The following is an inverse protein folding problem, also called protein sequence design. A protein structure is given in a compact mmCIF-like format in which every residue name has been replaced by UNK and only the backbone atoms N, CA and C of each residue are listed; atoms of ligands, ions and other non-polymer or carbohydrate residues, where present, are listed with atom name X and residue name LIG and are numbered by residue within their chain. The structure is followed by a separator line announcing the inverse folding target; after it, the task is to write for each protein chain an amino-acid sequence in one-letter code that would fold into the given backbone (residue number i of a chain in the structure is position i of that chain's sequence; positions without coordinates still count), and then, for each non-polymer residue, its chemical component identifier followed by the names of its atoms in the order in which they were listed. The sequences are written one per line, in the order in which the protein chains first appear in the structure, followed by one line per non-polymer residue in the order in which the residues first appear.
data_IF_235798453338
#
_entry.id   IF_235798453338
#
_cell.length_a   1.000
_cell.length_b   1.000
_cell.length_c   1.000
_cell.angle_alpha   90.00
_cell.angle_beta   90.00
_cell.angle_gamma   90.00
#
_symmetry.space_group_name_H-M   'P 1'
#
loop_
_entity.id
_entity.type
_entity.pdbx_description
1 polymer ?
#
# COMPACT_ATOMS: atom_id res chain seq x y z
N UNK A 1 -3.30 -11.88 -24.39
CA UNK A 1 -2.41 -11.32 -23.11
C UNK A 1 -2.02 -12.18 -21.82
N UNK A 2 -1.19 -13.17 -21.37
CA UNK A 2 -1.03 -13.85 -20.27
C UNK A 2 -1.21 -12.73 -19.43
N UNK A 3 -2.10 -12.78 -18.58
CA UNK A 3 -2.48 -12.82 -17.18
C UNK A 3 -1.16 -13.05 -16.14
N UNK A 4 0.09 -12.11 -16.21
CA UNK A 4 0.90 -13.01 -15.17
C UNK A 4 0.32 -12.36 -14.16
N UNK A 5 0.13 -13.60 -13.38
CA UNK A 5 -0.12 -13.53 -11.84
C UNK A 5 1.81 -13.16 -10.88
N UNK A 6 1.43 -12.37 -10.47
CA UNK A 6 3.05 -11.62 -9.78
C UNK A 6 2.47 -10.70 -8.75
N UNK A 7 3.67 -10.98 -7.81
CA UNK A 7 3.77 -9.80 -6.65
C UNK A 7 3.48 -8.34 -7.39
N UNK A 8 3.75 -7.38 -6.87
CA UNK A 8 3.81 -6.30 -7.61
C UNK A 8 4.32 -5.64 -6.12
N UNK A 9 5.85 -4.57 -6.65
CA UNK A 9 6.37 -3.68 -5.69
C UNK A 9 5.80 -2.46 -6.16
N UNK A 10 4.83 -1.82 -5.24
CA UNK A 10 4.45 -0.49 -5.58
C UNK A 10 5.25 0.28 -4.82
N UNK A 11 5.73 1.22 -5.15
CA UNK A 11 6.66 2.63 -4.15
C UNK A 11 5.96 3.85 -4.83
N UNK A 12 5.94 4.73 -4.25
CA UNK A 12 5.67 5.76 -3.60
C UNK A 12 6.72 6.94 -3.41
N UNK A 13 6.83 7.83 -4.49
CA UNK A 13 8.04 9.08 -3.76
C UNK A 13 6.67 10.10 -3.41
N UNK A 14 6.86 10.63 -2.24
CA UNK A 14 6.03 12.32 -2.04
C UNK A 14 6.58 13.27 -2.52
N UNK A 15 5.81 14.62 -2.52
CA UNK A 15 6.35 15.59 -2.65
C UNK A 15 7.32 16.30 -2.11
N UNK A 16 7.56 15.81 -0.66
CA UNK A 16 8.26 15.79 0.54
C UNK A 16 9.57 14.95 0.82
N UNK A 17 9.75 14.43 -0.85
CA UNK A 17 11.20 13.50 -1.24
C UNK A 17 10.91 12.03 0.39
N UNK A 18 9.19 11.62 0.81
CA UNK A 18 9.69 10.15 1.52
C UNK A 18 9.77 9.52 0.12
N UNK A 19 10.04 8.34 0.62
CA UNK A 19 9.80 6.60 -0.20
C UNK A 19 9.58 5.96 0.44
N UNK A 20 8.13 5.54 -0.04
CA UNK A 20 7.73 4.28 0.91
C UNK A 20 6.79 3.61 0.19
N UNK A 21 6.27 2.68 0.59
CA UNK A 21 4.75 1.58 -0.47
C UNK A 21 4.70 0.44 0.15
N UNK A 22 4.28 -0.68 -1.11
CA UNK A 22 3.86 -2.13 -0.37
C UNK A 22 4.15 -2.60 -1.87
N UNK A 23 4.71 -4.16 -1.16
CA UNK A 23 4.98 -5.78 -1.37
C UNK A 23 3.31 -6.03 -1.39
N UNK A 24 3.10 -6.27 -2.34
CA UNK A 24 1.63 -7.24 -2.98
C UNK A 24 1.49 -8.84 -3.34
N UNK A 25 1.45 -9.36 -2.87
CA UNK A 25 1.25 -11.40 -2.78
C UNK A 25 0.57 -11.56 -3.97
N UNK A 26 -0.02 -10.49 -4.68
CA UNK A 26 -0.53 -10.83 -5.97
C UNK A 26 -0.72 -9.56 -6.87
N UNK A 27 -1.34 -9.86 -7.87
CA UNK A 27 -1.27 -8.34 -9.28
C UNK A 27 -2.83 -7.62 -8.54
N UNK A 28 -2.54 -6.50 -8.58
CA UNK A 28 -3.63 -5.04 -8.44
C UNK A 28 -4.65 -5.84 -9.20
N UNK A 29 -5.96 -6.08 -8.68
CA UNK A 29 -7.23 -5.51 -9.37
C UNK A 29 -7.85 -5.06 -8.69
N UNK A 30 -9.05 -4.40 -8.99
CA UNK A 30 -10.25 -3.93 -8.43
C UNK A 30 -11.23 -4.69 -7.91
N UNK A 31 -11.98 -4.40 -6.51
CA UNK A 31 -12.60 -5.57 -5.79
C UNK A 31 -13.07 -5.00 -4.76
N UNK A 32 -14.15 -4.80 -4.14
CA UNK A 32 -15.14 -4.34 -3.47
C UNK A 32 -14.84 -4.83 -1.99
N UNK A 33 -14.04 -6.14 -1.93
CA UNK A 33 -13.58 -6.60 -1.26
C UNK A 33 -12.14 -7.37 -1.31
N UNK A 34 -11.65 -7.26 0.76
CA UNK A 34 -10.37 -7.84 0.56
C UNK A 34 -9.57 -8.81 -0.16
N UNK A 35 -8.86 -8.54 -1.12
CA UNK A 35 -7.84 -9.71 -1.57
C UNK A 35 -6.55 -9.65 -0.96
N UNK A 36 -5.85 -11.01 -1.13
CA UNK A 36 -4.35 -11.07 -0.98
C UNK A 36 -3.99 -12.76 -0.05
N UNK A 37 -2.78 -12.56 0.42
CA UNK A 37 -2.24 -13.16 1.42
C UNK A 37 -1.10 -12.03 2.32
N UNK A 38 -1.17 -12.62 3.39
CA UNK A 38 0.18 -12.40 4.55
C UNK A 38 1.45 -12.36 3.89
N UNK A 39 1.34 -12.38 2.65
CA UNK A 39 2.64 -12.33 2.02
C UNK A 39 3.24 -10.77 1.95
N UNK A 40 2.30 -10.31 1.83
CA UNK A 40 2.26 -8.18 1.57
C UNK A 40 2.74 -7.98 3.00
N UNK A 41 3.61 -6.96 2.30
CA UNK A 41 4.09 -5.94 3.79
C UNK A 41 4.48 -4.35 3.12
N UNK A 42 3.53 -3.62 3.79
CA UNK A 42 4.30 -2.10 3.94
C UNK A 42 5.54 -2.03 4.61
N UNK A 43 6.11 -0.84 3.30
CA UNK A 43 7.75 0.09 3.83
C UNK A 43 7.53 0.94 3.96
N UNK A 44 8.35 1.84 4.52
CA UNK A 44 9.03 3.13 4.46
C UNK A 44 10.47 3.27 4.39
N UNK A 45 10.88 4.11 3.94
CA UNK A 45 11.93 5.17 3.93
C UNK A 45 12.40 5.91 4.61
N UNK A 46 11.34 6.67 6.01
CA UNK A 46 11.40 7.47 6.16
C UNK A 46 11.16 7.34 7.56
N UNK A 47 11.49 8.23 8.75
CA UNK A 47 12.77 8.79 8.55
C UNK A 47 14.54 7.89 8.05
N UNK A 48 13.58 6.25 8.61
CA UNK A 48 14.66 5.34 8.07
C UNK A 48 13.88 4.47 7.65
N UNK A 49 15.09 3.26 7.21
CA UNK A 49 13.96 2.09 6.45
C UNK A 49 13.53 1.36 7.48
N UNK A 50 12.31 0.86 7.42
CA UNK A 50 11.23 0.48 8.14
C UNK A 50 10.52 -0.69 7.22
N UNK A 51 9.77 -2.18 7.81
CA UNK A 51 9.07 -2.96 7.50
C UNK A 51 8.22 -3.36 7.74
N UNK A 52 7.23 -3.13 7.19
CA UNK A 52 5.74 -3.78 8.39
C UNK A 52 4.79 -5.44 7.59
N UNK A 53 5.38 -5.89 7.69
CA UNK A 53 4.86 -7.68 7.86
C UNK A 53 3.68 -7.45 8.59
N UNK A 54 2.87 -8.93 7.72
CA UNK A 54 1.45 -8.98 8.32
C UNK A 54 1.48 -9.21 9.92
N UNK A 55 0.40 -9.24 10.97
CA UNK A 55 0.74 -8.93 12.17
C UNK A 55 -0.50 -10.40 12.50
N UNK A 56 -0.88 -10.63 11.30
CA UNK A 56 -1.76 -11.84 11.91
C UNK A 56 -3.09 -11.58 12.24
N UNK A 57 -3.98 -10.38 12.08
CA UNK A 57 -5.02 -9.95 13.30
C UNK A 57 -6.10 -9.88 12.50
N UNK A 58 -5.70 -9.73 10.82
CA UNK A 58 -7.17 -9.48 10.22
C UNK A 58 -6.34 -10.12 8.79
N UNK A 59 -7.45 -10.05 7.52
CA UNK A 59 -7.06 -10.83 6.28
C UNK A 59 -7.03 -9.17 5.39
N UNK A 60 -7.45 -8.11 5.94
CA UNK A 60 -7.45 -6.82 5.26
C UNK A 60 -6.39 -6.40 4.07
N UNK A 61 -6.08 -7.29 3.44
CA UNK A 61 -4.75 -6.49 2.83
C UNK A 61 -5.06 -5.70 1.71
N UNK A 62 -5.69 -5.62 0.36
CA UNK A 62 -5.40 -5.04 -0.27
C UNK A 62 -7.09 -5.05 -0.77
N UNK A 63 -7.55 -3.54 -1.27
CA UNK A 63 -9.09 -3.29 -1.43
C UNK A 63 -8.68 -2.29 -2.48
N UNK A 64 -9.35 -1.83 -3.52
CA UNK A 64 -9.39 -0.83 -4.28
C UNK A 64 -10.99 -0.67 -5.58
N UNK A 65 -11.02 0.40 -6.04
CA UNK A 65 -11.97 0.63 -6.79
C UNK A 65 -11.95 1.20 -7.84
N UNK A 66 -12.40 2.01 -8.95
CA UNK A 66 -12.06 3.38 -9.71
C UNK A 66 -11.70 4.60 -8.90
N UNK A 67 -12.11 4.44 -7.53
CA UNK A 67 -12.52 5.72 -6.91
C UNK A 67 -10.95 5.27 -5.80
N UNK A 68 -10.44 4.75 -5.67
CA UNK A 68 -9.15 4.24 -4.62
C UNK A 68 -8.40 3.20 -4.58
N UNK A 69 -6.95 3.25 -4.38
CA UNK A 69 -6.09 1.86 -4.27
C UNK A 69 -5.71 1.96 -2.59
N UNK A 70 -6.21 0.64 -1.92
CA UNK A 70 -5.70 0.78 -0.41
C UNK A 70 -4.99 -0.32 -0.04
N UNK A 71 -4.08 -0.62 0.75
CA UNK A 71 -3.18 -1.27 1.28
C UNK A 71 -3.39 -1.26 2.92
N UNK A 72 -4.05 -2.58 3.57
CA UNK A 72 -3.88 -2.97 5.08
C UNK A 72 -5.23 -2.26 5.52
N UNK A 73 -5.87 -2.83 6.33
CA UNK A 73 -7.11 -2.06 7.28
C UNK A 73 -6.90 -2.47 8.60
N UNK A 74 -7.82 -1.43 9.15
CA UNK A 74 -8.22 -1.51 10.73
C UNK A 74 -8.35 -0.58 11.36
N UNK A 75 -10.05 -0.90 12.03
CA UNK A 75 -10.78 0.65 12.56
C UNK A 75 -11.04 1.64 11.53
N UNK A 76 -11.31 1.30 10.45
CA UNK A 76 -11.55 2.50 8.66
C UNK A 76 -10.55 2.85 8.71
N UNK A 77 -9.72 2.43 8.82
CA UNK A 77 -8.12 3.47 8.50
C UNK A 77 -7.21 2.48 7.49
N UNK A 78 -6.73 3.04 6.91
CA UNK A 78 -6.15 2.08 5.90
C UNK A 78 -4.51 2.56 5.97
N UNK A 79 -3.47 1.48 6.28
CA UNK A 79 -2.38 1.39 5.94
C UNK A 79 -1.36 2.27 4.95
N UNK A 80 -2.05 2.29 3.84
CA UNK A 80 -1.85 3.45 2.73
C UNK A 80 -2.58 3.25 1.89
N UNK A 81 -3.38 4.26 1.32
CA UNK A 81 -4.26 4.67 0.33
C UNK A 81 -4.17 5.74 -0.80
N UNK A 82 -4.64 5.24 -1.68
CA UNK A 82 -4.50 6.57 -2.91
C UNK A 82 -5.28 6.50 -3.45
N UNK A 83 -5.84 8.11 -3.76
CA UNK A 83 -7.06 8.44 -4.68
C UNK A 83 -6.83 7.40 -6.29
N UNK A 84 -8.46 7.59 -7.09
CA UNK A 84 -8.22 6.97 -8.43
C UNK A 84 -7.73 7.80 -9.02
N UNK A 85 -6.83 8.82 -8.92
CA UNK A 85 -5.95 9.80 -9.68
C UNK A 85 -4.58 9.37 -9.47
N UNK A 86 -4.31 8.79 -8.38
CA UNK A 86 -2.97 8.28 -8.17
C UNK A 86 -2.28 9.45 -7.56
N UNK A 87 -2.95 10.53 -7.20
CA UNK A 87 -2.21 12.02 -6.79
C UNK A 87 -2.38 12.22 -5.16
N UNK A 88 -3.41 12.33 -4.59
CA UNK A 88 -3.30 12.59 -3.05
C UNK A 88 -3.11 10.80 -2.66
N UNK A 89 -2.60 10.74 -1.66
CA UNK A 89 -2.68 9.38 -0.52
C UNK A 89 -2.62 9.94 0.70
N UNK A 90 -2.88 8.76 1.78
CA UNK A 90 -3.11 8.81 2.85
C UNK A 90 -2.33 7.32 3.39
N UNK A 91 -1.61 7.93 4.52
CA UNK A 91 -0.99 6.69 5.35
C UNK A 91 -1.30 7.16 6.59
N UNK A 92 -1.99 5.98 7.82
CA UNK A 92 -2.37 5.81 8.92
C UNK A 92 -1.48 4.22 9.59
N UNK A 93 -1.59 4.53 10.54
CA UNK A 93 -1.20 3.07 11.05
C UNK A 93 -2.84 2.03 11.50
N UNK A 94 -2.28 1.10 10.73
CA UNK A 94 -3.66 0.01 10.40
C UNK A 94 -2.97 -1.48 10.98
N UNK A 95 -4.40 -2.30 11.50
CA UNK A 95 -4.12 -3.48 12.45
C UNK A 95 -3.61 -4.42 11.29
N UNK A 96 -4.00 -4.35 9.99
CA UNK A 96 -3.14 -5.43 9.35
C UNK A 96 -1.76 -5.89 9.38
N UNK A 97 -0.63 -4.93 9.79
CA UNK A 97 0.43 -4.32 9.83
C UNK A 97 1.45 -3.77 10.72
N UNK A 98 0.10 -3.48 11.38
CA UNK A 98 1.00 -2.34 12.83
C UNK A 98 1.92 -1.11 12.69
N UNK A 99 1.61 -0.60 11.32
CA UNK A 99 2.58 -0.17 10.59
C UNK A 99 2.51 1.27 11.10
N UNK A 100 3.67 2.41 11.43
CA UNK A 100 3.90 3.80 11.54
C UNK A 100 3.06 4.69 10.05
N UNK A 101 2.83 5.64 10.24
CA UNK A 101 2.47 6.66 9.29
C UNK A 101 3.94 7.00 8.30
N UNK A 102 3.66 6.34 6.84
CA UNK A 102 4.80 5.91 6.17
C UNK A 102 5.44 7.05 5.23
N UNK A 103 4.78 8.04 4.95
CA UNK A 103 5.09 9.47 5.06
C UNK A 103 5.33 10.16 5.65
N UNK A 104 5.85 11.95 5.36
CA UNK A 104 6.14 13.04 6.37
C UNK A 104 4.90 13.20 6.89
N UNK A 105 3.74 12.81 6.78
CA UNK A 105 2.25 13.10 7.39
C UNK A 105 1.63 11.87 7.34
N UNK A 106 0.13 12.30 7.62
CA UNK A 106 -0.89 11.30 7.26
C UNK A 106 -1.04 11.57 5.93
N UNK A 107 -1.70 12.66 5.37
CA UNK A 107 -2.32 13.00 4.07
C UNK A 107 -0.41 13.17 3.16
N UNK A 108 -0.10 13.05 2.11
CA UNK A 108 0.47 13.07 1.39
C UNK A 108 0.21 13.48 -0.37
N UNK A 109 1.04 14.21 -1.34
CA UNK A 109 0.97 14.44 -2.66
C UNK A 109 2.30 13.51 -3.31
N UNK A 110 1.50 12.68 -4.44
CA UNK A 110 2.61 11.57 -4.90
C UNK A 110 3.23 12.58 -5.93
N UNK A 111 4.63 12.25 -5.75
CA UNK A 111 5.46 13.17 -7.05
C UNK A 111 5.73 11.98 -7.99
N UNK A 112 5.88 10.50 -7.62
CA UNK A 112 6.09 9.67 -8.44
C UNK A 112 5.40 8.45 -7.95
N UNK A 113 5.38 7.57 -8.86
CA UNK A 113 4.66 6.02 -8.26
C UNK A 113 5.22 5.39 -9.69
N UNK A 114 5.60 3.92 -8.92
CA UNK A 114 6.53 3.15 -9.67
C UNK A 114 5.38 2.13 -9.45
N UNK A 115 5.27 1.05 -10.20
CA UNK A 115 4.67 -0.48 -10.03
C UNK A 115 5.81 -1.95 -10.53
N UNK A 116 6.76 -2.38 -10.12
CA UNK A 116 7.62 -3.60 -10.86
C UNK A 116 6.76 -5.32 -10.22
N UNK A 117 6.86 -5.57 -11.64
CA UNK A 117 6.18 -6.86 -11.42
C UNK A 117 7.40 -7.81 -11.50
N UNK A 118 7.43 -9.15 -11.70
CA UNK A 118 8.60 -10.11 -11.12
C UNK A 118 8.28 -11.26 -12.63
N UNK A 119 8.90 -11.82 -13.13
CA UNK A 119 8.50 -11.66 -14.55
C UNK A 119 9.70 -13.23 -14.68
#
# INVERSE_FOLDING_TARGET
MLKIESPILLMVLDTEGAVFGVLTSCSLRMSEHFYGTGESFLFTFHPEFKLYKWTGENVYFIKGNADFLAFGAGDGQFGLWLDGDLFHGRSRRCKTYDNDVLSTKEDFVVKALEAWGFV
#
